data_IF_427520306679
#
_entry.id   IF_427520306679
#
_cell.length_a   1.000
_cell.length_b   1.000
_cell.length_c   1.000
_cell.angle_alpha   90.00
_cell.angle_beta   90.00
_cell.angle_gamma   90.00
#
_symmetry.space_group_name_H-M   'P 1'
#
loop_
_entity.id
_entity.type
_entity.pdbx_description
1 polymer ?
#
# COMPACT_ATOMS: atom_id res chain seq x y z
N UNK A 1 38.10 7.44 -51.37
CA UNK A 1 37.00 7.95 -50.03
C UNK A 1 36.90 9.03 -50.04
N UNK A 2 35.79 9.88 -50.13
CA UNK A 2 35.92 11.23 -49.84
C UNK A 2 35.61 11.31 -48.03
N UNK A 3 36.02 12.19 -47.29
CA UNK A 3 36.10 11.89 -45.60
C UNK A 3 34.68 12.24 -45.24
N UNK A 4 34.28 11.09 -44.24
CA UNK A 4 32.76 11.08 -44.14
C UNK A 4 32.79 12.00 -42.97
N UNK A 5 31.18 13.00 -43.13
CA UNK A 5 30.78 14.51 -42.71
C UNK A 5 30.30 13.72 -41.10
N UNK A 6 30.38 14.21 -39.85
CA UNK A 6 30.05 13.71 -38.47
C UNK A 6 28.27 13.74 -38.51
N UNK A 7 27.68 14.19 -39.55
CA UNK A 7 26.39 14.35 -39.86
C UNK A 7 25.91 13.37 -40.76
N UNK A 8 26.72 12.67 -41.59
CA UNK A 8 26.62 11.65 -41.98
C UNK A 8 26.52 9.88 -41.30
N UNK A 9 27.52 10.51 -40.85
CA UNK A 9 27.63 9.14 -39.35
C UNK A 9 26.90 8.82 -38.44
N UNK A 10 26.50 10.40 -37.77
CA UNK A 10 25.14 10.25 -37.37
C UNK A 10 23.76 9.45 -37.89
N UNK A 11 23.51 10.16 -39.17
CA UNK A 11 22.30 9.40 -39.95
C UNK A 11 22.58 7.79 -39.90
N UNK A 12 23.92 7.42 -40.68
CA UNK A 12 24.05 6.12 -40.43
C UNK A 12 23.72 5.31 -39.44
N UNK A 13 24.61 5.83 -38.00
CA UNK A 13 24.44 4.83 -36.77
C UNK A 13 22.81 5.04 -36.28
N UNK A 14 21.59 6.49 -36.65
CA UNK A 14 20.27 6.24 -36.34
C UNK A 14 20.03 4.53 -36.91
N UNK A 15 20.23 4.96 -38.37
CA UNK A 15 19.19 3.81 -39.19
C UNK A 15 19.40 2.71 -38.98
N UNK A 16 20.68 2.19 -38.51
CA UNK A 16 20.96 0.80 -38.22
C UNK A 16 20.69 0.60 -37.04
N UNK A 17 20.54 1.19 -35.90
CA UNK A 17 19.73 0.95 -34.65
C UNK A 17 18.36 1.68 -34.39
N UNK A 18 17.91 2.27 -35.08
CA UNK A 18 16.60 2.47 -35.48
C UNK A 18 16.19 0.98 -36.01
N UNK A 19 16.36 0.07 -36.81
CA UNK A 19 15.43 -0.90 -37.70
C UNK A 19 15.83 -2.04 -36.63
N UNK A 20 15.78 -2.05 -35.38
CA UNK A 20 15.58 -3.51 -34.40
C UNK A 20 14.88 -3.24 -33.51
N UNK A 21 13.70 -2.40 -33.52
CA UNK A 21 12.65 -2.15 -32.29
C UNK A 21 11.22 -2.60 -32.29
N UNK A 22 11.11 -3.35 -33.77
CA UNK A 22 9.47 -3.28 -34.16
C UNK A 22 9.21 -4.57 -34.10
N UNK A 23 9.49 -5.87 -33.01
CA UNK A 23 9.14 -7.20 -33.37
C UNK A 23 9.12 -7.90 -31.87
N UNK A 24 9.60 -6.89 -30.82
CA UNK A 24 9.58 -7.79 -29.48
C UNK A 24 8.43 -7.12 -28.67
N UNK A 25 7.44 -7.51 -28.77
CA UNK A 25 6.05 -7.26 -28.22
C UNK A 25 6.19 -7.94 -26.52
N UNK A 26 7.25 -8.75 -26.30
CA UNK A 26 8.17 -9.06 -25.14
C UNK A 26 8.44 -8.36 -24.30
N UNK A 27 9.41 -7.01 -25.11
CA UNK A 27 10.01 -5.86 -23.80
C UNK A 27 9.01 -5.84 -22.97
N UNK A 28 8.31 -5.23 -23.79
CA UNK A 28 6.58 -4.42 -22.70
C UNK A 28 5.86 -5.35 -21.92
N UNK A 29 6.59 -6.24 -21.58
CA UNK A 29 5.96 -7.12 -21.17
C UNK A 29 6.39 -6.87 -19.44
N UNK A 30 7.63 -6.67 -19.26
CA UNK A 30 7.77 -6.38 -17.91
C UNK A 30 7.42 -5.20 -17.19
N UNK A 31 6.69 -4.24 -17.48
CA UNK A 31 6.00 -3.24 -16.99
C UNK A 31 4.56 -3.79 -16.84
N UNK A 32 4.35 -4.41 -17.13
CA UNK A 32 2.65 -5.22 -17.57
C UNK A 32 3.05 -5.95 -15.81
N UNK A 33 2.66 -5.54 -14.85
CA UNK A 33 2.05 -5.99 -13.77
C UNK A 33 1.16 -6.76 -13.80
N UNK A 34 1.24 -8.17 -13.78
CA UNK A 34 -0.22 -9.09 -13.67
C UNK A 34 -0.92 -8.04 -12.01
N UNK A 35 -1.98 -7.35 -12.23
CA UNK A 35 -2.41 -6.79 -11.20
C UNK A 35 -3.31 -8.07 -10.84
N UNK A 36 -3.32 -9.11 -11.35
CA UNK A 36 -5.05 -10.56 -11.00
C UNK A 36 -3.74 -11.40 -10.53
N UNK A 37 -2.52 -11.22 -10.61
CA UNK A 37 -1.86 -12.77 -9.11
C UNK A 37 -1.28 -12.41 -8.04
N UNK A 38 -1.26 -10.82 -7.81
CA UNK A 38 -0.97 -10.44 -6.30
C UNK A 38 -1.85 -11.79 -5.38
N UNK A 39 -2.02 -12.34 -5.37
CA UNK A 39 -2.75 -13.11 -4.22
C UNK A 39 -1.41 -14.04 -3.77
N UNK A 40 -0.54 -12.75 -2.83
CA UNK A 40 0.41 -13.33 -2.19
C UNK A 40 0.21 -14.86 -1.34
N UNK A 41 1.10 -15.59 -1.68
CA UNK A 41 1.15 -17.17 -1.28
C UNK A 41 0.36 -17.56 -0.25
N UNK A 42 0.67 -16.71 0.79
CA UNK A 42 0.07 -15.89 2.15
C UNK A 42 -1.15 -16.31 2.45
N UNK A 43 -1.72 -14.58 1.81
CA UNK A 43 -3.08 -14.20 1.91
C UNK A 43 -4.38 -14.32 1.29
N UNK A 44 -5.21 -14.97 1.42
CA UNK A 44 -6.47 -15.12 0.54
C UNK A 44 -6.97 -14.27 0.06
N UNK A 45 -7.73 -13.78 -1.19
CA UNK A 45 -8.38 -12.50 -1.58
C UNK A 45 -9.31 -12.51 -0.49
N UNK A 46 -9.83 -13.12 -0.18
CA UNK A 46 -10.73 -12.61 1.00
C UNK A 46 -10.09 -12.07 2.40
N UNK A 47 -8.81 -12.69 2.73
CA UNK A 47 -7.80 -11.99 3.75
C UNK A 47 -7.33 -10.26 3.51
N UNK A 48 -7.31 -10.46 2.34
CA UNK A 48 -6.84 -9.22 1.16
C UNK A 48 -7.61 -8.07 1.79
N UNK A 49 -9.46 -8.62 1.13
CA UNK A 49 -10.35 -7.85 1.42
C UNK A 49 -10.77 -7.64 3.23
N UNK A 50 -10.27 -8.56 3.65
CA UNK A 50 -10.93 -8.02 5.23
C UNK A 50 -9.89 -7.18 5.53
N UNK A 51 -8.33 -7.18 5.66
CA UNK A 51 -7.25 -6.14 5.89
C UNK A 51 -7.77 -4.60 5.04
N UNK A 52 -8.22 -4.73 4.07
CA UNK A 52 -8.84 -3.76 2.74
C UNK A 52 -9.88 -2.84 3.53
N UNK A 53 -10.76 -3.50 4.41
CA UNK A 53 -11.62 -2.94 5.77
C UNK A 53 -11.18 -2.78 6.90
N UNK A 54 -10.29 -3.27 7.48
CA UNK A 54 -9.44 -3.12 8.40
C UNK A 54 -8.75 -1.71 8.53
N UNK A 55 -7.97 -1.44 6.68
CA UNK A 55 -7.18 -0.22 6.74
C UNK A 55 -8.29 1.00 6.49
N UNK A 56 -9.03 0.58 5.92
CA UNK A 56 -10.30 1.81 5.51
C UNK A 56 -10.73 2.25 6.72
N UNK A 57 -10.78 1.40 7.92
CA UNK A 57 -11.80 1.89 9.39
C UNK A 57 -10.37 2.29 10.22
N UNK A 58 -9.42 2.03 9.90
CA UNK A 58 -8.14 2.74 10.53
C UNK A 58 -8.02 4.22 9.87
N UNK A 59 -7.93 4.19 8.34
CA UNK A 59 -7.91 5.27 8.04
C UNK A 59 -8.68 5.97 6.78
N UNK A 60 -10.11 6.12 7.36
CA UNK A 60 -11.16 6.58 6.56
C UNK A 60 -11.37 7.57 5.32
N UNK A 61 -12.03 7.62 4.57
CA UNK A 61 -11.82 8.90 3.58
C UNK A 61 -12.29 10.23 4.47
N UNK A 62 -11.94 11.26 3.86
CA UNK A 62 -12.49 13.14 4.56
C UNK A 62 -12.43 13.44 3.76
N UNK A 63 -12.90 14.70 3.70
CA UNK A 63 -12.92 15.35 3.01
C UNK A 63 -11.73 16.06 2.40
N UNK A 64 -10.98 16.21 3.46
CA UNK A 64 -9.20 15.85 2.69
C UNK A 64 -8.56 15.00 1.87
N UNK A 65 -8.98 13.96 2.23
CA UNK A 65 -8.19 12.89 1.23
C UNK A 65 -8.74 11.71 1.38
N UNK A 66 -9.10 10.66 0.67
CA UNK A 66 -9.44 9.67 0.00
C UNK A 66 -8.56 8.30 1.47
N UNK A 67 -9.71 7.17 1.60
CA UNK A 67 -9.68 6.49 2.63
C UNK A 67 -7.69 5.27 2.40
N UNK A 68 -7.50 4.26 3.10
CA UNK A 68 -6.75 3.96 3.09
C UNK A 68 -6.96 2.68 1.56
N UNK A 69 -8.24 2.47 1.63
CA UNK A 69 -8.88 1.55 0.69
C UNK A 69 -8.28 2.42 -1.02
N UNK A 70 -8.75 3.36 -1.23
CA UNK A 70 -8.67 4.14 -2.23
C UNK A 70 -7.23 4.24 -2.47
N UNK A 71 -6.17 3.98 -1.43
CA UNK A 71 -4.87 3.99 -1.89
C UNK A 71 -4.65 2.96 -1.94
N UNK A 72 -5.28 1.93 -2.37
CA UNK A 72 -5.03 0.14 -1.87
C UNK A 72 -3.86 -0.36 -1.16
N UNK A 73 -4.33 0.07 0.56
CA UNK A 73 -3.38 -0.25 1.69
C UNK A 73 -3.44 -1.71 1.67
N UNK A 74 -4.28 -2.60 1.29
CA UNK A 74 -4.78 -4.41 1.32
C UNK A 74 -3.91 -4.69 0.57
N UNK A 75 -4.09 -4.25 -0.62
CA UNK A 75 -2.93 -5.20 -1.48
C UNK A 75 -1.39 -4.76 -1.25
N UNK A 76 -1.01 -3.38 -1.03
CA UNK A 76 0.31 -3.19 -0.39
C UNK A 76 0.88 -3.64 0.39
N UNK A 77 -0.16 -3.92 1.86
CA UNK A 77 0.18 -4.79 2.94
C UNK A 77 0.23 -6.50 2.88
N UNK A 78 -0.09 -6.97 1.40
CA UNK A 78 -0.39 -8.27 0.95
C UNK A 78 0.80 -8.44 0.41
N UNK A 79 1.72 -7.72 -0.28
CA UNK A 79 2.83 -7.71 -1.04
C UNK A 79 3.70 -7.49 0.50
N UNK A 80 4.02 -6.34 0.84
CA UNK A 80 5.26 -6.05 2.65
C UNK A 80 4.89 -7.58 3.37
N UNK A 81 3.46 -8.11 3.66
CA UNK A 81 3.63 -9.36 4.08
C UNK A 81 4.64 -10.99 3.64
N UNK A 82 4.37 -10.65 2.19
CA UNK A 82 4.56 -12.00 1.76
C UNK A 82 6.16 -11.44 1.79
N UNK A 83 6.86 -10.68 1.34
CA UNK A 83 8.02 -10.45 0.57
C UNK A 83 9.15 -9.65 1.55
N UNK A 84 8.30 -9.49 2.53
CA UNK A 84 9.23 -8.63 3.75
C UNK A 84 9.34 -9.32 5.39
N UNK A 85 8.85 -10.22 5.31
CA UNK A 85 8.18 -11.20 6.69
C UNK A 85 8.43 -12.68 6.56
N UNK A 86 8.96 -12.99 7.72
CA UNK A 86 9.65 -14.35 8.11
C UNK A 86 8.10 -15.40 8.45
N UNK A 87 8.12 -16.23 7.97
CA UNK A 87 6.81 -17.51 7.82
C UNK A 87 5.80 -17.25 9.11
N UNK A 88 6.72 -17.30 9.73
CA UNK A 88 6.00 -17.35 11.91
C UNK A 88 5.25 -16.32 11.85
N UNK A 89 5.81 -14.81 11.39
CA UNK A 89 5.02 -13.76 11.17
C UNK A 89 3.65 -14.22 10.37
N UNK A 90 4.18 -14.31 9.02
CA UNK A 90 3.04 -14.52 8.19
C UNK A 90 1.76 -15.47 8.53
N UNK A 91 2.38 -16.37 9.28
CA UNK A 91 1.13 -17.79 10.03
C UNK A 91 0.32 -16.82 11.01
N UNK A 92 0.97 -16.47 11.95
CA UNK A 92 0.29 -15.28 12.98
C UNK A 92 -0.96 -14.30 12.72
N UNK A 93 -0.54 -13.79 11.35
CA UNK A 93 -1.63 -13.08 10.52
C UNK A 93 -2.43 -13.49 10.25
N UNK A 94 -2.20 -15.10 9.34
CA UNK A 94 -3.12 -15.69 8.75
C UNK A 94 -4.26 -16.25 9.93
N UNK A 95 -3.75 -16.97 11.20
CA UNK A 95 -4.66 -17.24 12.01
C UNK A 95 -5.26 -16.33 13.04
N UNK A 96 -4.57 -15.03 13.31
CA UNK A 96 -5.31 -13.61 13.50
C UNK A 96 -6.58 -13.31 12.70
N UNK A 97 -6.47 -12.90 11.63
CA UNK A 97 -7.65 -12.97 10.63
C UNK A 97 -8.67 -14.01 10.88
N UNK A 98 -8.14 -14.85 10.58
CA UNK A 98 -9.60 -16.31 10.85
C UNK A 98 -9.70 -16.18 12.36
N UNK A 99 -9.24 -15.76 13.54
CA UNK A 99 -9.77 -15.06 14.80
C UNK A 99 -10.66 -14.55 14.84
N UNK A 100 -10.25 -13.01 13.83
CA UNK A 100 -10.85 -11.79 14.08
C UNK A 100 -12.36 -12.60 13.08
N UNK A 101 -12.52 -13.15 11.84
CA UNK A 101 -13.93 -13.74 11.12
C UNK A 101 -14.74 -14.22 12.26
N UNK A 102 -14.17 -15.38 13.02
CA UNK A 102 -14.38 -16.17 13.82
C UNK A 102 -15.01 -15.37 14.98
N UNK A 103 -14.73 -14.24 15.49
CA UNK A 103 -14.97 -13.15 16.42
C UNK A 103 -16.52 -12.04 15.89
N UNK A 104 -16.12 -11.44 14.56
CA UNK A 104 -17.27 -11.49 14.27
C UNK A 104 -18.37 -11.58 13.72
N UNK A 105 -18.09 -13.05 13.49
CA UNK A 105 -19.30 -14.09 13.18
C UNK A 105 -20.05 -14.23 14.95
N UNK A 106 -19.65 -14.57 15.82
CA UNK A 106 -19.68 -15.17 16.94
C UNK A 106 -20.96 -13.51 17.38
N UNK A 107 -20.18 -12.36 17.39
CA UNK A 107 -20.56 -11.40 18.08
C UNK A 107 -21.76 -10.55 17.37
N UNK A 108 -21.63 -10.45 15.99
CA UNK A 108 -22.54 -9.69 15.67
C UNK A 108 -23.38 -10.66 13.95
N UNK A 109 -23.29 -12.18 14.43
CA UNK A 109 -23.56 -12.63 13.25
C UNK A 109 -23.12 -12.38 11.43
N UNK A 110 -22.68 -11.54 11.54
CA UNK A 110 -22.30 -10.81 10.33
C UNK A 110 -20.78 -10.45 9.89
N UNK A 111 -20.31 -10.12 8.57
CA UNK A 111 -19.56 -10.20 7.93
C UNK A 111 -18.71 -8.26 8.31
N UNK A 112 -17.49 -8.00 8.65
CA UNK A 112 -17.16 -7.00 9.51
C UNK A 112 -17.63 -5.92 8.22
N UNK A 113 -16.96 -6.10 7.00
CA UNK A 113 -17.69 -5.59 6.29
C UNK A 113 -18.88 -4.57 6.14
N UNK A 114 -19.79 -5.44 6.53
CA UNK A 114 -21.22 -5.24 6.82
C UNK A 114 -21.52 -4.54 7.87
N UNK A 115 -21.21 -4.62 8.45
CA UNK A 115 -20.88 -3.79 10.38
C UNK A 115 -21.13 -2.14 10.12
N UNK A 116 -22.20 -1.59 10.74
CA UNK A 116 -21.89 0.01 11.18
C UNK A 116 -20.41 0.84 11.49
N UNK A 117 -20.49 1.82 10.77
CA UNK A 117 -19.08 2.40 10.98
C UNK A 117 -18.31 2.26 12.48
N UNK A 118 -19.47 2.88 13.34
CA UNK A 118 -19.16 2.81 14.51
C UNK A 118 -18.67 1.83 15.74
N UNK A 119 -19.51 0.18 14.81
CA UNK A 119 -19.23 -0.77 15.12
C UNK A 119 -17.93 -1.18 15.26
N UNK A 120 -17.63 -1.31 13.52
CA UNK A 120 -16.24 -1.53 13.12
C UNK A 120 -15.11 -0.98 14.12
N UNK A 121 -15.13 0.23 14.20
CA UNK A 121 -14.47 1.12 15.03
C UNK A 121 -14.19 0.79 16.36
N UNK A 122 -15.36 0.72 17.14
CA UNK A 122 -15.68 -0.19 18.43
C UNK A 122 -14.93 -1.51 18.50
N UNK A 123 -15.02 -2.65 17.64
CA UNK A 123 -14.36 -3.93 17.51
C UNK A 123 -13.38 -4.01 17.79
N UNK A 124 -12.42 -2.55 16.02
CA UNK A 124 -10.90 -2.65 16.22
C UNK A 124 -10.24 -2.14 17.68
N UNK A 125 -11.03 -1.01 18.33
CA UNK A 125 -10.44 -0.44 19.27
C UNK A 125 -10.23 -1.70 20.76
N UNK A 126 -11.35 -2.77 20.82
CA UNK A 126 -10.93 -3.86 21.79
C UNK A 126 -9.91 -4.49 21.25
N UNK A 127 -9.92 -4.55 19.73
CA UNK A 127 -8.50 -5.84 19.46
C UNK A 127 -7.25 -4.91 19.50
N UNK A 128 -7.41 -3.87 19.25
CA UNK A 128 -6.39 -2.98 19.93
C UNK A 128 -5.58 -3.05 21.38
N UNK A 129 -6.46 -3.13 22.55
CA UNK A 129 -6.22 -2.88 23.46
C UNK A 129 -5.37 -4.54 23.61
N UNK A 130 -6.11 -5.27 22.97
CA UNK A 130 -5.61 -6.69 23.63
C UNK A 130 -4.25 -7.33 23.09
N UNK A 131 -4.24 -6.38 21.23
CA UNK A 131 -2.68 -5.93 21.26
C UNK A 131 -1.82 -5.88 21.81
N UNK A 132 -2.15 -4.10 22.59
CA UNK A 132 -1.30 -3.59 23.21
C UNK A 132 -1.26 -4.43 24.61
N UNK A 133 -1.79 -5.10 25.28
CA UNK A 133 -1.45 -6.59 26.39
C UNK A 133 -0.92 -7.47 26.04
N UNK A 134 -1.01 -8.00 24.69
CA UNK A 134 -0.16 -9.19 24.05
C UNK A 134 1.25 -8.87 23.64
N UNK A 135 1.34 -7.81 22.80
CA UNK A 135 2.47 -6.96 22.38
C UNK A 135 3.59 -7.77 21.38
N UNK A 136 3.91 -7.97 20.60
CA UNK A 136 4.68 -8.30 19.70
C UNK A 136 4.06 -9.66 18.90
N UNK A 137 3.34 -10.18 19.75
CA UNK A 137 2.47 -11.88 20.42
C UNK A 137 1.53 -11.65 19.06
N UNK A 138 0.88 -10.40 19.19
CA UNK A 138 -0.62 -10.49 18.53
C UNK A 138 -0.47 -9.57 17.16
N UNK A 139 -1.28 -10.31 16.24
CA UNK A 139 -0.99 -10.13 14.70
C UNK A 139 -1.35 -8.28 15.05
N UNK A 140 -2.35 -8.16 15.40
CA UNK A 140 -2.74 -6.82 14.77
C UNK A 140 -1.81 -5.56 15.18
N UNK A 141 -1.39 -5.61 15.76
CA UNK A 141 -0.17 -4.57 15.64
C UNK A 141 0.59 -4.23 14.99
N UNK A 142 1.06 -5.31 14.06
CA UNK A 142 1.90 -5.50 12.74
C UNK A 142 0.63 -4.87 11.74
N UNK A 143 -0.58 -5.88 11.49
CA UNK A 143 -1.50 -5.40 10.73
C UNK A 143 -1.68 -3.82 10.52
N UNK A 144 -1.82 -3.41 11.99
CA UNK A 144 -2.01 -1.69 12.01
C UNK A 144 -0.62 -1.04 11.61
N UNK A 145 0.20 -1.48 12.19
CA UNK A 145 1.53 -0.70 11.88
C UNK A 145 1.81 -0.32 9.98
N UNK A 146 1.37 -2.09 9.36
CA UNK A 146 1.60 -1.98 7.82
C UNK A 146 0.48 -1.42 7.45
N UNK A 147 -1.07 -1.06 7.97
CA UNK A 147 -1.93 -0.32 7.08
C UNK A 147 -1.43 1.05 6.91
N UNK A 148 -0.64 1.52 8.51
CA UNK A 148 -0.26 3.00 8.41
C UNK A 148 0.39 3.46 7.05
N UNK A 149 1.84 2.28 7.23
CA UNK A 149 3.08 1.98 6.39
C UNK A 149 2.17 1.86 4.58
N UNK A 150 1.75 1.61 4.20
CA UNK A 150 1.20 0.95 3.20
C UNK A 150 0.37 2.50 2.95
N UNK A 151 -0.45 3.41 3.31
CA UNK A 151 -0.70 4.47 3.33
C UNK A 151 -0.26 5.68 3.22
N UNK A 152 0.63 5.98 4.21
CA UNK A 152 1.50 7.15 4.35
C UNK A 152 2.80 6.79 3.03
N UNK A 153 3.20 5.77 2.80
CA UNK A 153 3.81 5.23 1.50
C UNK A 153 3.36 5.72 0.44
N UNK A 154 1.77 5.61 0.19
CA UNK A 154 1.38 5.68 -1.19
C UNK A 154 0.81 7.40 -1.94
N UNK A 155 0.86 7.19 -2.72
CA UNK A 155 0.90 8.96 -3.55
C UNK A 155 -0.59 9.57 -2.96
N UNK A 156 -1.50 9.21 -2.63
CA UNK A 156 -3.12 9.29 -1.55
C UNK A 156 -2.17 9.80 -0.41
N UNK A 157 -1.61 9.52 0.33
CA UNK A 157 -0.48 9.33 1.77
C UNK A 157 -0.43 10.74 1.46
N UNK A 158 0.60 10.70 0.99
CA UNK A 158 1.67 11.80 0.59
C UNK A 158 1.07 13.44 0.15
N UNK A 159 0.39 12.75 -1.05
CA UNK A 159 0.08 14.39 -1.69
C UNK A 159 -1.38 14.51 -1.33
N UNK A 160 -2.30 14.37 -0.71
CA UNK A 160 -3.75 14.47 -0.26
C UNK A 160 -3.45 14.42 1.34
N UNK A 161 -3.57 13.37 1.82
CA UNK A 161 -3.20 13.46 3.50
C UNK A 161 -2.08 14.05 4.44
N UNK A 162 -0.69 14.39 3.75
CA UNK A 162 0.33 14.63 4.05
C UNK A 162 0.67 15.78 2.74
N UNK A 163 1.75 16.69 3.42
CA UNK A 163 2.13 17.73 2.61
C UNK A 163 3.82 17.28 1.84
N UNK A 164 3.39 16.55 0.85
CA UNK A 164 4.38 16.43 -0.17
C UNK A 164 5.67 16.93 -0.70
N UNK A 165 6.82 16.99 -0.26
CA UNK A 165 7.78 18.23 -1.16
C UNK A 165 8.82 17.18 -1.86
N UNK A 166 8.93 17.36 -3.41
CA UNK A 166 9.41 16.19 -3.94
C UNK A 166 10.78 16.81 -3.57
N UNK A 167 11.55 18.02 -3.96
CA UNK A 167 12.81 18.10 -3.72
C UNK A 167 13.01 19.34 -2.87
N UNK A 168 12.86 18.44 -1.35
CA UNK A 168 13.12 19.56 -0.24
C UNK A 168 14.50 20.83 -0.49
N UNK A 169 14.12 22.10 -0.47
CA UNK A 169 15.21 22.80 -0.80
C UNK A 169 15.66 23.55 0.60
N UNK A 170 15.77 24.54 0.59
CA UNK A 170 16.30 25.19 2.04
C UNK A 170 15.50 24.63 3.08
N UNK A 171 16.36 24.35 4.36
CA UNK A 171 15.79 23.61 5.57
C UNK A 171 15.39 25.23 6.45
N UNK A 172 14.41 24.82 6.67
CA UNK A 172 13.33 25.92 7.64
C UNK A 172 12.77 25.63 8.98
N UNK A 173 13.69 26.04 9.91
CA UNK A 173 13.37 25.40 11.66
C UNK A 173 12.14 26.08 11.69
N UNK A 174 11.88 26.87 11.97
CA UNK A 174 10.49 27.63 12.26
C UNK A 174 9.56 28.21 11.75
N UNK A 175 8.29 27.25 11.14
CA UNK A 175 7.49 27.50 9.93
C UNK A 175 5.96 27.95 11.11
N UNK A 176 5.64 29.36 10.91
CA UNK A 176 4.47 28.95 11.53
C UNK A 176 3.01 27.71 11.30
N UNK A 177 2.75 27.57 12.28
CA UNK A 177 1.66 26.43 11.81
C UNK A 177 0.18 27.18 11.52
N UNK A 178 -0.01 27.12 10.82
CA UNK A 178 -1.49 26.82 10.62
C UNK A 178 -2.80 26.37 11.34
N UNK A 179 -3.78 27.22 11.77
CA UNK A 179 -4.85 25.86 11.87
C UNK A 179 -5.71 24.89 10.99
N UNK A 180 -5.15 23.55 11.30
CA UNK A 180 -5.74 23.05 9.70
C UNK A 180 -4.80 22.55 9.12
N UNK A 181 -3.31 22.98 9.23
CA UNK A 181 -2.40 22.51 8.20
C UNK A 181 -2.15 21.16 8.49
N UNK A 182 -2.15 20.70 7.17
CA UNK A 182 -1.25 19.06 7.04
C UNK A 182 0.16 18.87 7.74
N UNK A 183 0.38 17.64 8.10
CA UNK A 183 1.77 17.44 8.67
C UNK A 183 2.62 17.34 7.67
N UNK A 184 3.90 17.36 7.24
CA UNK A 184 4.75 17.11 6.19
C UNK A 184 5.19 15.38 6.14
N UNK A 185 5.31 15.16 4.92
CA UNK A 185 5.64 13.63 4.59
C UNK A 185 6.24 13.57 3.24
#
# INVERSE_FOLDING_TARGET
MPPMNRREAVKTTTAFLGGVLLTSNGLLVACARDTSNASGKILTVDDQSLIEEIADTLLPTTPASPGAKAAGAGAAINLLLTDCYEPDVQERVVNGLTEFRRTCDKRTGSSFASLPKNDREELLREIDLQAQKAGDAHYFGLVRELALRAYFSSEIGKTKALRFVLVPGKWVGCVPLSPGQPAWG
#
